data_IF_778990003488
#
_entry.id   IF_778990003488
#
_cell.length_a   1.000
_cell.length_b   1.000
_cell.length_c   1.000
_cell.angle_alpha   90.00
_cell.angle_beta   90.00
_cell.angle_gamma   90.00
#
_symmetry.space_group_name_H-M   'P 1'
#
loop_
_entity.id
_entity.type
_entity.pdbx_description
1 polymer ?
#
# COMPACT_ATOMS: atom_id res chain seq x y z
N UNK A 1 18.46 25.80 -26.86
CA UNK A 1 18.38 24.55 -26.30
C UNK A 1 19.37 23.41 -25.79
N UNK A 2 18.99 23.42 -24.26
CA UNK A 2 19.41 22.31 -23.82
C UNK A 2 18.46 21.28 -23.53
N UNK A 3 18.41 20.28 -24.26
CA UNK A 3 17.86 19.09 -23.75
C UNK A 3 17.74 18.47 -22.31
N UNK A 4 17.07 18.58 -21.28
CA UNK A 4 16.85 17.80 -20.40
C UNK A 4 16.84 16.16 -20.75
N UNK A 5 17.96 15.37 -20.49
CA UNK A 5 18.00 14.01 -20.29
C UNK A 5 17.12 13.79 -19.04
N UNK A 6 15.80 13.32 -19.40
CA UNK A 6 14.75 12.89 -18.25
C UNK A 6 15.94 11.46 -17.81
N UNK A 7 16.28 11.11 -16.97
CA UNK A 7 16.66 9.95 -15.93
C UNK A 7 16.02 9.51 -15.65
N UNK A 8 15.52 8.02 -16.32
CA UNK A 8 14.95 7.09 -15.68
C UNK A 8 15.16 6.14 -14.63
N UNK A 9 14.80 6.90 -13.69
CA UNK A 9 15.39 6.39 -12.05
C UNK A 9 14.94 4.84 -12.24
N UNK A 10 16.13 4.12 -12.60
CA UNK A 10 16.20 2.41 -12.66
C UNK A 10 15.58 1.86 -11.70
N UNK A 11 14.33 0.70 -12.00
CA UNK A 11 14.06 0.21 -10.65
C UNK A 11 15.11 -0.83 -10.11
N UNK A 12 14.83 -0.03 -8.76
CA UNK A 12 15.95 -0.82 -7.79
C UNK A 12 15.40 -2.63 -7.60
N UNK A 13 16.74 -3.59 -6.65
CA UNK A 13 16.11 -4.69 -6.91
C UNK A 13 14.94 -5.23 -6.06
N UNK A 14 14.74 -4.51 -4.91
CA UNK A 14 13.81 -4.22 -4.43
C UNK A 14 12.58 -4.25 -5.02
N UNK A 15 12.08 -3.11 -5.43
CA UNK A 15 11.00 -2.77 -6.23
C UNK A 15 10.45 -3.88 -7.06
N UNK A 16 11.16 -4.65 -7.95
CA UNK A 16 11.01 -5.89 -9.15
C UNK A 16 10.94 -7.11 -7.94
N UNK A 17 10.92 -7.33 -6.65
CA UNK A 17 10.67 -8.15 -5.97
C UNK A 17 9.21 -8.14 -5.56
N UNK A 18 8.64 -7.29 -5.01
CA UNK A 18 7.24 -6.63 -5.32
C UNK A 18 6.62 -6.95 -6.29
N UNK A 19 6.91 -6.29 -7.73
CA UNK A 19 5.95 -6.45 -8.89
C UNK A 19 6.17 -7.91 -8.83
N UNK A 20 7.03 -8.36 -8.57
CA UNK A 20 6.93 -9.74 -9.09
C UNK A 20 6.06 -10.76 -8.29
N UNK A 21 6.39 -10.32 -6.62
CA UNK A 21 5.42 -11.27 -5.47
C UNK A 21 4.00 -10.84 -6.09
N UNK A 22 3.61 -9.24 -6.57
CA UNK A 22 2.42 -9.10 -6.95
C UNK A 22 2.02 -10.16 -8.12
N UNK A 23 2.26 -10.34 -8.92
CA UNK A 23 2.15 -11.19 -10.16
C UNK A 23 1.86 -12.46 -9.72
N UNK A 24 2.18 -13.19 -8.57
CA UNK A 24 2.07 -14.19 -8.48
C UNK A 24 0.84 -14.33 -7.41
N UNK A 25 0.22 -13.32 -6.74
CA UNK A 25 -0.80 -12.92 -5.73
C UNK A 25 -1.98 -12.65 -7.10
N UNK A 26 -1.57 -11.99 -8.14
CA UNK A 26 -2.31 -11.28 -9.09
C UNK A 26 -3.05 -12.75 -9.98
N UNK A 27 -2.15 -13.29 -10.29
CA UNK A 27 -2.21 -14.45 -10.94
C UNK A 27 -2.86 -15.79 -10.29
N UNK A 28 -3.45 -15.36 -9.04
CA UNK A 28 -3.62 -16.53 -7.97
C UNK A 28 -2.91 -18.19 -8.01
N UNK A 29 -1.25 -17.98 -8.57
CA UNK A 29 -0.17 -18.82 -8.36
C UNK A 29 0.23 -19.06 -7.22
N UNK A 30 0.24 -18.02 -6.36
CA UNK A 30 0.23 -18.88 -4.54
C UNK A 30 -1.38 -19.69 -4.37
N UNK A 31 -2.53 -19.39 -4.36
CA UNK A 31 -3.44 -19.62 -3.88
C UNK A 31 -3.66 -21.37 -5.11
N UNK A 32 -3.14 -21.07 -6.53
CA UNK A 32 -3.34 -22.85 -7.03
C UNK A 32 -2.22 -23.57 -5.87
N UNK A 33 -0.69 -23.47 -6.11
CA UNK A 33 0.07 -24.10 -4.59
C UNK A 33 -0.58 -24.75 -4.04
N UNK A 34 -1.35 -24.09 -3.30
CA UNK A 34 -1.73 -23.73 -2.24
C UNK A 34 -2.91 -25.35 -2.18
N UNK A 35 -3.81 -25.18 -2.58
CA UNK A 35 -4.80 -26.00 -3.23
C UNK A 35 -4.48 -27.04 -3.58
N UNK A 36 -3.12 -27.54 -4.38
CA UNK A 36 -2.84 -28.44 -5.10
C UNK A 36 -2.42 -29.26 -3.92
N UNK A 37 -2.38 -28.97 -2.59
CA UNK A 37 -1.99 -29.84 -0.94
C UNK A 37 -0.66 -30.35 -1.28
N UNK A 38 0.33 -30.52 -2.50
CA UNK A 38 1.60 -31.08 -2.42
C UNK A 38 2.50 -30.30 -3.38
N UNK A 39 3.77 -30.48 -3.31
CA UNK A 39 5.00 -29.61 -4.28
C UNK A 39 4.38 -29.95 -5.53
N UNK A 40 4.71 -29.22 -6.38
CA UNK A 40 3.94 -29.00 -7.92
C UNK A 40 5.01 -28.62 -8.75
N UNK A 41 5.20 -28.92 -10.28
CA UNK A 41 5.60 -28.23 -11.29
C UNK A 41 5.17 -27.66 -11.97
N UNK A 42 6.10 -26.66 -12.23
CA UNK A 42 5.50 -25.61 -13.00
C UNK A 42 4.48 -25.56 -14.59
N UNK A 43 4.69 -27.17 -15.33
CA UNK A 43 4.04 -27.49 -16.12
C UNK A 43 2.27 -27.63 -15.34
N UNK A 44 2.73 -28.39 -14.28
CA UNK A 44 1.23 -28.52 -13.51
C UNK A 44 0.37 -27.17 -12.89
N UNK A 45 0.94 -26.50 -12.06
CA UNK A 45 0.75 -25.38 -12.32
C UNK A 45 -0.19 -24.54 -14.02
N UNK A 46 0.36 -24.34 -14.97
CA UNK A 46 0.17 -23.87 -15.91
C UNK A 46 -1.04 -24.43 -16.33
N UNK A 47 -1.23 -25.85 -16.23
CA UNK A 47 -2.81 -26.36 -16.63
C UNK A 47 -3.65 -25.80 -15.72
N UNK A 48 -3.58 -24.73 -15.12
CA UNK A 48 -4.87 -23.93 -14.02
C UNK A 48 -5.20 -22.98 -15.00
N UNK A 49 -4.80 -22.69 -16.24
CA UNK A 49 -4.79 -21.61 -16.72
C UNK A 49 -5.41 -21.45 -18.25
N UNK A 50 -6.67 -21.84 -18.10
CA UNK A 50 -7.88 -22.12 -19.17
C UNK A 50 -7.28 -21.65 -20.64
N UNK A 51 -6.99 -20.18 -20.70
CA UNK A 51 -6.90 -19.92 -21.75
C UNK A 51 -5.94 -18.78 -21.47
N UNK A 52 -4.89 -19.00 -22.20
CA UNK A 52 -3.23 -17.98 -22.31
C UNK A 52 -3.00 -18.67 -20.74
N UNK A 53 -2.11 -19.77 -20.75
CA UNK A 53 -1.09 -20.43 -19.59
C UNK A 53 -0.13 -18.99 -19.71
N UNK A 54 0.72 -18.85 -18.35
CA UNK A 54 1.75 -18.17 -18.56
C UNK A 54 3.03 -19.31 -19.03
N UNK A 55 3.61 -18.01 -19.57
CA UNK A 55 5.32 -18.67 -20.14
C UNK A 55 5.89 -19.21 -19.53
N UNK A 56 5.76 -20.99 -19.74
CA UNK A 56 6.42 -21.88 -18.82
C UNK A 56 7.92 -21.64 -18.61
N UNK A 57 8.72 -21.22 -20.09
CA UNK A 57 10.10 -20.79 -19.07
C UNK A 57 10.49 -19.32 -18.71
N UNK A 58 9.60 -18.69 -18.83
CA UNK A 58 9.38 -17.57 -18.08
C UNK A 58 9.23 -17.71 -16.57
N UNK A 59 7.61 -18.00 -16.31
CA UNK A 59 7.28 -18.90 -14.64
C UNK A 59 8.33 -19.65 -14.16
N UNK A 60 8.98 -20.56 -14.92
CA UNK A 60 9.88 -21.39 -13.75
C UNK A 60 11.16 -20.38 -13.78
N UNK A 61 12.25 -19.41 -14.48
CA UNK A 61 12.71 -18.13 -14.10
C UNK A 61 12.05 -17.35 -13.10
N UNK A 62 10.91 -16.91 -13.04
CA UNK A 62 10.66 -15.91 -11.81
C UNK A 62 10.49 -16.90 -10.47
N UNK A 63 9.95 -18.30 -10.79
CA UNK A 63 9.82 -19.44 -9.35
C UNK A 63 10.92 -19.45 -9.05
N UNK A 64 12.53 -20.08 -9.80
CA UNK A 64 13.73 -19.50 -9.03
C UNK A 64 14.30 -18.65 -8.86
N UNK A 65 13.87 -17.60 -9.23
CA UNK A 65 14.11 -15.71 -8.38
C UNK A 65 13.58 -16.00 -6.65
N UNK A 66 12.11 -16.42 -6.97
CA UNK A 66 11.55 -16.49 -5.43
C UNK A 66 12.18 -17.36 -4.73
N UNK A 67 12.56 -18.45 -5.21
CA UNK A 67 13.37 -19.57 -4.32
C UNK A 67 14.27 -18.99 -3.90
N UNK A 68 15.35 -18.20 -4.30
CA UNK A 68 16.22 -17.44 -3.70
C UNK A 68 16.74 -16.51 -2.78
N UNK A 69 15.00 -16.48 -3.11
CA UNK A 69 14.97 -15.20 -1.74
C UNK A 69 14.08 -15.94 -0.84
N UNK A 70 13.43 -17.08 -0.57
CA UNK A 70 13.07 -17.66 0.22
C UNK A 70 11.70 -17.63 0.54
N UNK A 71 10.92 -16.80 -0.51
CA UNK A 71 9.06 -17.16 -0.73
C UNK A 71 8.92 -18.67 -1.00
N UNK A 72 9.74 -18.94 -1.84
CA UNK A 72 9.13 -20.41 -1.75
C UNK A 72 10.17 -21.36 -2.04
N UNK A 73 9.81 -22.55 -1.70
CA UNK A 73 10.74 -23.49 -1.64
C UNK A 73 10.56 -24.66 -3.05
N UNK A 74 12.11 -25.73 -2.96
CA UNK A 74 11.92 -26.95 -3.63
C UNK A 74 11.97 -27.87 -3.44
N UNK A 75 11.53 -28.79 -3.66
CA UNK A 75 11.98 -30.59 -4.14
C UNK A 75 12.15 -31.02 -4.89
N UNK A 76 13.53 -31.59 -5.10
CA UNK A 76 14.07 -32.56 -5.57
C UNK A 76 13.79 -34.04 -6.27
N UNK A 77 13.01 -34.04 -7.10
CA UNK A 77 11.91 -35.75 -7.45
C UNK A 77 12.96 -36.85 -7.19
N UNK A 78 14.67 -36.22 -7.96
CA UNK A 78 15.71 -36.75 -8.55
C UNK A 78 17.07 -36.58 -8.09
N UNK A 79 17.55 -36.57 -7.11
CA UNK A 79 19.09 -35.61 -6.63
C UNK A 79 20.24 -35.86 -7.47
N UNK A 80 19.47 -37.12 -7.88
CA UNK A 80 20.89 -37.88 -9.36
C UNK A 80 20.83 -37.40 -10.48
N UNK A 81 19.74 -36.72 -10.67
CA UNK A 81 19.50 -36.77 -12.28
C UNK A 81 19.00 -35.06 -12.14
N UNK A 82 19.90 -33.62 -12.48
CA UNK A 82 19.37 -33.16 -12.56
C UNK A 82 18.30 -32.51 -14.65
N UNK A 83 17.53 -33.46 -14.06
CA UNK A 83 16.25 -32.65 -15.15
C UNK A 83 16.15 -31.42 -14.49
N UNK A 84 15.80 -30.13 -15.19
CA UNK A 84 15.11 -28.93 -15.15
C UNK A 84 13.77 -28.98 -14.98
N UNK A 85 13.23 -29.87 -15.30
CA UNK A 85 11.24 -30.15 -15.36
C UNK A 85 11.15 -30.81 -14.28
N UNK A 86 12.07 -31.65 -13.63
CA UNK A 86 11.93 -32.12 -12.53
C UNK A 86 12.09 -31.78 -10.70
N UNK A 87 12.19 -30.31 -11.40
CA UNK A 87 12.18 -29.26 -9.60
C UNK A 87 10.47 -29.05 -9.53
N UNK A 88 9.95 -29.78 -7.84
CA UNK A 88 8.69 -29.25 -7.54
C UNK A 88 8.63 -28.55 -6.65
N UNK A 89 7.85 -27.18 -6.25
CA UNK A 89 8.10 -25.91 -6.08
C UNK A 89 6.62 -25.95 -4.79
N UNK A 90 7.13 -25.54 -3.25
CA UNK A 90 5.94 -25.50 -2.68
C UNK A 90 6.00 -23.94 -1.80
N UNK A 91 5.51 -23.94 -0.48
CA UNK A 91 5.06 -22.82 -0.05
C UNK A 91 5.94 -22.98 1.32
N UNK A 92 6.51 -21.87 1.52
CA UNK A 92 7.17 -21.34 2.91
C UNK A 92 6.32 -20.80 3.31
N UNK A 93 6.55 -20.50 5.12
CA UNK A 93 5.50 -19.58 5.55
C UNK A 93 5.48 -17.88 5.27
N UNK A 94 6.78 -18.02 4.57
CA UNK A 94 6.65 -16.28 4.21
C UNK A 94 5.73 -15.87 2.40
N UNK A 95 5.65 -17.01 1.77
CA UNK A 95 4.21 -17.30 0.83
C UNK A 95 3.34 -18.00 1.06
N UNK A 96 2.76 -18.41 2.33
CA UNK A 96 1.69 -18.55 3.03
C UNK A 96 0.85 -17.16 3.35
N UNK A 97 1.42 -16.38 3.47
CA UNK A 97 1.46 -14.67 4.04
C UNK A 97 0.69 -14.24 2.30
N UNK A 98 0.54 -14.53 1.43
CA UNK A 98 0.32 -14.20 -0.04
C UNK A 98 -1.00 -14.57 -0.06
N UNK A 99 -1.60 -15.64 0.37
CA UNK A 99 -2.71 -16.39 0.31
C UNK A 99 -4.15 -15.48 0.58
N UNK A 100 -4.93 -15.60 -1.07
CA UNK A 100 -5.76 -14.35 -0.77
C UNK A 100 -6.92 -14.77 0.26
N UNK A 101 -7.04 -16.28 0.27
CA UNK A 101 -7.97 -17.06 1.41
C UNK A 101 -7.98 -17.62 2.07
N UNK A 102 -7.46 -17.49 3.24
CA UNK A 102 -6.89 -18.45 3.64
C UNK A 102 -7.47 -17.89 5.63
N UNK A 103 -8.44 -19.30 5.52
CA UNK A 103 -10.06 -19.32 7.00
C UNK A 103 -9.39 -18.85 8.23
N UNK A 104 -8.02 -18.93 8.64
CA UNK A 104 -7.36 -18.61 9.55
C UNK A 104 -6.07 -17.93 9.89
N UNK A 105 -5.59 -17.26 8.96
CA UNK A 105 -4.34 -16.38 9.37
C UNK A 105 -4.26 -15.15 8.45
N UNK A 106 -3.29 -14.15 8.91
CA UNK A 106 -2.96 -12.68 8.37
C UNK A 106 -2.40 -13.07 7.03
N UNK A 107 -3.27 -12.91 6.25
CA UNK A 107 -3.06 -12.49 4.40
C UNK A 107 -2.33 -10.71 4.30
N UNK A 108 -1.10 -10.97 3.68
CA UNK A 108 -0.59 -9.83 2.95
C UNK A 108 -1.12 -9.55 1.78
N UNK A 109 -1.96 -10.56 1.27
CA UNK A 109 -1.75 -10.06 -0.07
C UNK A 109 -3.15 -9.15 -0.67
N UNK A 110 -3.67 -8.66 0.38
CA UNK A 110 -4.57 -7.55 0.09
C UNK A 110 -3.78 -6.09 -0.09
N UNK A 111 -2.57 -6.20 0.93
CA UNK A 111 -1.93 -5.26 1.12
C UNK A 111 -1.13 -4.88 -0.26
N UNK A 112 -0.17 -6.37 -0.91
CA UNK A 112 0.26 -6.32 -1.92
C UNK A 112 -0.06 -6.12 -3.47
N UNK A 113 -1.57 -6.33 -3.21
CA UNK A 113 -2.46 -5.62 -4.67
C UNK A 113 -2.84 -4.56 -4.48
N UNK A 114 -3.01 -3.73 -3.01
CA UNK A 114 -3.14 -2.11 -3.34
C UNK A 114 -2.21 -1.66 -3.67
N UNK A 115 -0.63 -1.87 -3.02
CA UNK A 115 0.62 -1.47 -3.10
C UNK A 115 0.69 -0.91 -4.98
N UNK A 116 0.19 -2.37 -5.78
CA UNK A 116 0.26 -2.15 -7.04
C UNK A 116 -1.13 -1.58 -7.74
N UNK A 117 -1.99 -0.75 -7.09
CA UNK A 117 -3.33 0.06 -7.85
C UNK A 117 -2.56 0.97 -8.45
N UNK A 118 -3.43 1.47 -10.09
CA UNK A 118 -2.72 2.40 -10.46
C UNK A 118 -2.55 3.79 -9.97
N UNK A 119 -3.45 3.70 -9.14
CA UNK A 119 -3.41 5.47 -8.65
C UNK A 119 -2.51 5.63 -7.66
N UNK A 120 -2.40 4.44 -6.82
CA UNK A 120 -1.48 4.52 -5.86
C UNK A 120 0.21 4.50 -6.42
N UNK A 121 0.79 3.63 -7.51
CA UNK A 121 1.59 3.38 -8.35
C UNK A 121 1.79 5.04 -8.54
N UNK A 122 0.68 5.59 -10.00
CA UNK A 122 0.75 7.17 -10.27
C UNK A 122 1.82 7.85 -9.24
N UNK A 123 0.71 7.70 -7.64
CA UNK A 123 1.37 8.68 -6.89
C UNK A 123 2.69 8.46 -6.91
N UNK A 124 3.60 7.16 -6.45
CA UNK A 124 4.77 6.81 -6.27
C UNK A 124 5.61 7.28 -7.57
N UNK A 125 5.04 7.21 -8.91
CA UNK A 125 5.90 8.21 -9.41
C UNK A 125 6.14 9.29 -9.72
N UNK A 126 4.80 9.81 -9.10
CA UNK A 126 5.04 11.11 -8.85
C UNK A 126 5.39 11.75 -7.28
N UNK A 127 5.96 10.41 -6.18
CA UNK A 127 6.48 10.71 -5.35
C UNK A 127 7.50 12.19 -4.87
N UNK A 128 8.42 12.10 -5.96
CA UNK A 128 9.38 13.35 -5.71
C UNK A 128 7.89 14.78 -5.95
N UNK A 129 7.06 14.79 -6.97
CA UNK A 129 6.64 15.87 -6.61
C UNK A 129 5.61 15.89 -5.56
N UNK A 130 4.61 14.67 -4.78
CA UNK A 130 4.14 14.38 -4.10
C UNK A 130 4.53 14.58 -2.93
N UNK A 131 6.14 14.69 -2.63
CA UNK A 131 6.84 15.09 -1.70
C UNK A 131 7.06 16.84 -2.03
N UNK A 132 6.81 17.23 -2.68
CA UNK A 132 6.65 18.91 -2.70
C UNK A 132 5.76 19.11 -3.05
N UNK A 133 4.68 18.68 -3.12
CA UNK A 133 3.52 19.37 -3.42
C UNK A 133 2.02 18.18 -3.01
N UNK A 134 2.33 16.78 -2.32
CA UNK A 134 1.08 16.32 -1.99
C UNK A 134 0.26 16.19 -2.21
N UNK A 135 -0.28 16.74 -3.59
CA UNK A 135 -1.64 16.41 -4.24
C UNK A 135 -2.01 15.14 -4.84
N UNK A 136 -1.14 14.43 -5.57
CA UNK A 136 -1.69 13.83 -6.23
C UNK A 136 -2.75 12.14 -6.15
N UNK A 137 -2.38 11.61 -5.20
CA UNK A 137 -2.43 10.66 -4.72
C UNK A 137 -3.83 10.98 -3.95
N UNK A 138 -4.03 11.65 -2.57
CA UNK A 138 -5.38 11.65 -2.04
C UNK A 138 -6.73 11.91 -2.69
N UNK A 139 -6.58 12.48 -4.07
CA UNK A 139 -8.25 13.08 -4.32
C UNK A 139 -8.58 11.91 -5.00
N UNK A 140 -7.69 10.89 -5.22
CA UNK A 140 -8.29 9.47 -6.05
C UNK A 140 -8.33 8.60 -5.15
N UNK A 141 -8.05 8.66 -3.89
CA UNK A 141 -8.58 7.59 -2.79
C UNK A 141 -9.61 8.17 -2.44
N UNK A 142 -10.06 9.48 -2.43
CA UNK A 142 -11.14 9.81 -1.52
C UNK A 142 -12.29 9.74 -2.47
N UNK A 143 -12.37 9.73 -4.42
CA UNK A 143 -13.59 9.39 -4.86
C UNK A 143 -14.59 8.11 -4.52
N UNK A 144 -14.49 7.30 -4.12
CA UNK A 144 -15.14 6.27 -4.19
C UNK A 144 -15.55 6.48 -2.56
N UNK A 145 -15.31 6.94 -1.75
CA UNK A 145 -15.71 7.66 -0.11
C UNK A 145 -16.71 8.77 0.26
N UNK A 146 -17.12 9.54 -0.98
CA UNK A 146 -18.04 10.65 -1.04
C UNK A 146 -18.96 10.54 -0.01
N UNK A 147 -19.77 9.33 0.45
CA UNK A 147 -20.60 9.45 1.28
C UNK A 147 -19.92 9.01 2.48
N UNK A 148 -18.54 9.15 3.02
CA UNK A 148 -18.33 9.00 4.09
C UNK A 148 -18.06 10.49 4.92
N UNK A 149 -18.24 11.87 3.66
CA UNK A 149 -18.15 12.94 3.76
C UNK A 149 -19.31 13.39 3.92
N UNK A 150 -20.40 12.94 3.13
CA UNK A 150 -21.83 13.74 2.88
C UNK A 150 -22.49 14.69 4.58
N UNK A 151 -22.33 14.29 5.85
CA UNK A 151 -22.44 15.11 6.54
C UNK A 151 -21.32 15.21 7.73
N UNK A 152 -20.18 15.68 7.23
CA UNK A 152 -18.93 16.02 7.75
C UNK A 152 -19.14 17.56 7.49
N UNK A 153 -18.90 17.99 8.40
CA UNK A 153 -18.38 19.71 8.74
C UNK A 153 -17.20 20.15 8.86
N UNK A 154 -16.26 19.58 9.30
CA UNK A 154 -15.30 19.90 9.61
C UNK A 154 -13.96 18.46 9.69
N UNK A 155 -12.75 18.63 9.31
CA UNK A 155 -11.33 17.68 8.91
C UNK A 155 -10.68 17.97 9.16
N UNK A 156 -9.74 17.56 10.22
CA UNK A 156 -8.36 17.26 10.66
C UNK A 156 -7.56 16.75 10.15
N UNK A 157 -6.63 17.11 9.22
CA UNK A 157 -5.17 16.17 8.51
C UNK A 157 -3.78 16.84 9.76
N UNK A 158 -4.12 15.60 10.70
CA UNK A 158 -2.93 15.23 11.68
C UNK A 158 -1.64 14.84 10.84
N UNK A 159 -0.18 15.79 10.87
CA UNK A 159 0.52 15.11 10.70
C UNK A 159 0.39 15.84 8.90
N UNK A 160 -0.63 16.88 8.86
CA UNK A 160 -0.75 17.26 7.29
C UNK A 160 0.39 17.85 6.66
N UNK A 161 1.45 18.18 6.59
CA UNK A 161 2.62 18.34 6.33
C UNK A 161 2.39 20.09 5.90
N UNK A 162 2.35 20.44 4.78
CA UNK A 162 2.03 21.79 4.00
C UNK A 162 0.57 22.10 3.98
N UNK A 163 -0.14 20.78 4.21
CA UNK A 163 -2.09 20.90 3.54
C UNK A 163 -2.65 20.48 2.40
N UNK A 164 -1.65 19.99 1.91
CA UNK A 164 -2.17 19.83 0.18
C UNK A 164 -3.19 18.74 0.09
N UNK A 165 -3.24 17.78 0.96
CA UNK A 165 -4.26 16.76 1.26
C UNK A 165 -5.61 17.28 1.94
N UNK A 166 -5.16 18.12 2.84
CA UNK A 166 -6.62 18.96 3.08
C UNK A 166 -7.18 19.57 2.15
N UNK A 167 -6.47 20.49 1.76
CA UNK A 167 -7.10 21.47 0.58
C UNK A 167 -7.60 20.45 -0.61
N UNK A 168 -7.10 19.69 -0.97
CA UNK A 168 -7.83 18.21 -2.09
C UNK A 168 -9.22 18.29 -1.28
N UNK A 169 -9.21 18.10 -0.38
CA UNK A 169 -10.51 17.67 0.63
C UNK A 169 -11.67 18.88 0.44
N UNK A 170 -10.91 20.00 0.83
CA UNK A 170 -12.64 21.37 0.49
C UNK A 170 -12.39 21.87 -0.67
N UNK A 171 -11.89 21.60 -1.36
CA UNK A 171 -12.35 21.58 -2.80
C UNK A 171 -12.97 20.93 -3.40
N UNK A 172 -12.83 18.88 -3.11
CA UNK A 172 -13.78 18.40 -3.45
C UNK A 172 -15.26 18.31 -2.56
N UNK A 173 -15.32 18.93 -1.52
CA UNK A 173 -16.11 19.23 -0.60
C UNK A 173 -16.33 20.46 -0.02
N UNK A 174 -16.67 21.64 -0.57
CA UNK A 174 -16.76 23.01 -0.35
C UNK A 174 -17.27 23.65 0.96
N UNK A 175 -18.57 22.72 1.32
CA UNK A 175 -18.88 22.61 2.55
C UNK A 175 -17.96 22.08 3.91
N UNK A 176 -17.33 21.62 4.04
CA UNK A 176 -16.01 21.09 5.20
C UNK A 176 -14.90 22.13 5.19
N UNK A 177 -15.13 22.42 6.41
CA UNK A 177 -13.78 23.41 6.99
C UNK A 177 -12.90 22.54 6.91
N UNK A 178 -11.27 22.80 6.43
CA UNK A 178 -10.26 21.63 6.93
C UNK A 178 -9.12 22.40 7.79
N UNK A 179 -8.72 21.64 8.39
CA UNK A 179 -7.55 22.38 9.60
C UNK A 179 -6.47 21.19 9.49
N UNK A 180 -5.64 22.30 8.98
CA UNK A 180 -4.01 21.48 8.64
C UNK A 180 -2.97 21.34 9.53
N UNK A 181 -3.26 20.28 10.69
CA UNK A 181 -2.27 20.47 12.03
C UNK A 181 -1.06 19.16 11.87
N UNK A 182 0.39 20.23 11.97
CA UNK A 182 1.58 19.50 11.96
C UNK A 182 2.77 20.63 13.12
N UNK A 183 3.68 20.29 12.77
CA UNK A 183 4.46 20.94 13.96
C UNK A 183 4.59 22.70 13.79
N UNK A 184 5.19 23.81 14.33
CA UNK A 184 5.34 24.84 14.09
C UNK A 184 6.39 25.27 13.02
N UNK A 185 7.70 24.60 13.11
CA UNK A 185 8.69 24.80 11.79
C UNK A 185 7.84 24.32 10.60
N UNK A 186 6.91 23.45 10.45
CA UNK A 186 6.26 22.73 9.32
C UNK A 186 4.95 23.86 8.35
N UNK A 187 4.22 24.23 9.67
CA UNK A 187 3.24 25.47 9.42
C UNK A 187 3.66 26.48 8.90
N UNK A 188 5.35 27.30 9.88
CA UNK A 188 5.48 28.05 9.11
C UNK A 188 5.95 28.38 7.44
N UNK A 189 6.05 27.09 6.83
CA UNK A 189 6.23 27.59 5.30
C UNK A 189 5.14 26.96 4.52
N UNK A 190 4.00 26.31 5.12
CA UNK A 190 2.98 25.89 4.61
C UNK A 190 2.08 27.09 4.01
N UNK A 191 1.93 26.71 2.45
CA UNK A 191 1.61 27.75 1.67
C UNK A 191 -0.13 28.00 2.08
N UNK A 192 -1.06 29.65 2.01
CA UNK A 192 -2.25 29.55 2.03
C UNK A 192 -3.10 28.74 1.20
N UNK A 193 -3.82 28.28 1.58
CA UNK A 193 -5.24 27.37 1.22
C UNK A 193 -6.08 27.72 1.53
N UNK A 194 -7.26 28.55 0.37
CA UNK A 194 -8.83 28.55 0.99
C UNK A 194 -9.58 27.32 1.57
N UNK A 195 -10.16 27.77 2.48
CA UNK A 195 -10.71 27.09 2.96
C UNK A 195 -9.97 25.77 4.39
N UNK A 196 -8.68 26.07 4.08
CA UNK A 196 -7.79 25.84 5.48
C UNK A 196 -7.17 26.47 6.24
N UNK A 197 -7.52 26.27 7.51
CA UNK A 197 -6.74 26.61 8.60
C UNK A 197 -5.92 25.78 9.17
N UNK A 198 -4.05 26.13 8.94
CA UNK A 198 -3.22 25.92 9.41
C UNK A 198 -2.83 26.23 11.15
N UNK A 199 -2.54 24.97 11.78
CA UNK A 199 -2.35 24.74 13.08
C UNK A 199 -1.64 24.62 13.25
N UNK A 200 -0.43 25.11 14.43
CA UNK A 200 0.69 24.11 14.78
C UNK A 200 0.52 23.64 16.07
N UNK A 201 0.92 22.53 16.32
CA UNK A 201 1.31 22.06 17.91
C UNK A 201 1.85 20.41 17.68
N UNK A 202 1.56 19.74 18.79
CA UNK A 202 2.33 18.36 18.87
C UNK A 202 0.86 17.48 18.76
N UNK A 203 0.93 16.05 17.84
CA UNK A 203 -0.51 15.65 18.01
C UNK A 203 -0.09 14.45 19.50
N UNK A 204 1.07 14.38 20.17
CA UNK A 204 1.29 13.52 21.62
C UNK A 204 0.57 14.36 22.26
N UNK A 205 0.03 15.43 22.10
CA UNK A 205 -0.27 16.43 23.75
C UNK A 205 -1.65 16.70 23.21
N UNK A 206 -2.09 17.40 22.32
CA UNK A 206 -3.10 18.15 21.49
C UNK A 206 -3.38 17.67 20.13
N UNK A 207 -4.69 17.42 19.86
CA UNK A 207 -4.92 17.42 18.24
C UNK A 207 -6.57 18.86 18.50
N UNK A 208 -6.43 19.45 16.97
CA UNK A 208 -7.46 20.06 17.10
C UNK A 208 -8.78 19.35 16.92
N UNK A 209 -9.92 19.78 17.52
CA UNK A 209 -11.36 19.35 17.08
C UNK A 209 -11.87 19.47 16.12
N UNK A 210 -12.41 17.98 15.43
CA UNK A 210 -13.22 18.00 14.61
C UNK A 210 -13.93 16.63 14.27
N UNK A 211 -14.91 16.96 13.31
CA UNK A 211 -15.37 15.81 12.67
C UNK A 211 -15.17 14.25 12.57
N UNK A 212 -13.84 14.89 11.56
CA UNK A 212 -12.50 13.71 11.07
C UNK A 212 -11.35 13.86 11.18
N UNK A 213 -10.97 13.38 12.01
CA UNK A 213 -9.55 13.11 11.38
C UNK A 213 -8.81 12.16 10.50
N UNK A 214 -8.02 12.55 9.54
CA UNK A 214 -7.04 11.66 8.69
C UNK A 214 -5.41 11.75 8.93
N UNK A 215 -4.90 10.63 9.40
CA UNK A 215 -3.73 9.97 9.81
C UNK A 215 -2.90 9.29 8.60
N UNK A 216 -2.99 10.45 7.40
CA UNK A 216 -2.10 10.08 6.18
C UNK A 216 -1.07 9.86 6.47
N UNK A 217 -0.34 8.74 5.97
CA UNK A 217 1.40 8.51 6.64
C UNK A 217 1.82 8.55 7.98
N UNK A 218 1.14 8.60 8.56
CA UNK A 218 1.84 8.93 10.24
C UNK A 218 1.82 7.61 10.72
N UNK A 219 0.94 6.74 11.01
CA UNK A 219 0.97 6.05 12.10
C UNK A 219 1.97 4.94 11.87
N UNK A 220 2.18 4.28 10.79
CA UNK A 220 3.42 3.68 10.10
C UNK A 220 5.04 4.05 10.12
N UNK A 221 5.12 5.44 10.88
CA UNK A 221 6.04 5.87 11.03
C UNK A 221 6.77 5.77 13.11
N UNK A 222 5.11 4.79 13.34
CA UNK A 222 5.39 5.23 15.52
C UNK A 222 5.47 3.35 15.83
N UNK A 223 5.49 3.21 16.58
CA UNK A 223 5.57 1.88 16.94
C UNK A 223 3.91 1.82 17.82
N UNK A 224 3.78 0.55 18.37
CA UNK A 224 2.12 0.40 19.11
C UNK A 224 1.55 1.18 19.97
N UNK A 225 2.32 1.86 20.82
CA UNK A 225 2.22 2.03 22.00
C UNK A 225 2.08 3.99 21.61
N UNK A 226 2.79 4.63 20.81
CA UNK A 226 2.51 6.22 19.95
C UNK A 226 1.83 6.06 19.46
N UNK A 227 1.47 4.90 18.43
CA UNK A 227 0.14 5.07 17.61
C UNK A 227 -1.34 5.09 18.57
N UNK A 228 -1.47 4.27 19.22
CA UNK A 228 -2.96 4.37 20.99
C UNK A 228 -2.52 5.70 21.22
N UNK A 229 -1.56 5.81 21.73
CA UNK A 229 -1.32 7.51 21.79
C UNK A 229 -1.73 8.83 20.97
N UNK A 230 -1.92 8.42 19.46
CA UNK A 230 -1.97 9.46 18.83
C UNK A 230 -3.52 9.33 18.48
N UNK A 231 -4.03 8.32 18.13
CA UNK A 231 -5.22 7.81 18.25
C UNK A 231 -6.19 8.53 19.25
N UNK A 232 -6.08 7.87 20.65
CA UNK A 232 -6.42 8.50 21.63
C UNK A 232 -6.67 10.03 21.53
N UNK A 233 -6.04 10.90 21.62
CA UNK A 233 -5.60 12.42 21.38
C UNK A 233 -6.61 12.79 19.84
N UNK A 234 -6.78 11.90 18.99
CA UNK A 234 -8.15 12.26 18.04
C UNK A 234 -9.06 11.90 18.78
N UNK A 235 -9.47 10.73 19.36
CA UNK A 235 -10.92 10.81 19.89
C UNK A 235 -10.86 11.67 21.85
N UNK A 236 -11.05 12.57 21.49
CA UNK A 236 -11.57 13.38 22.33
C UNK A 236 -13.00 13.48 22.81
N UNK A 237 -13.46 12.90 23.34
CA UNK A 237 -15.07 12.73 24.35
C UNK A 237 -16.43 12.53 23.10
N UNK A 238 -15.98 11.85 21.96
CA UNK A 238 -17.19 11.26 21.27
C UNK A 238 -18.25 10.33 22.33
N UNK A 239 -19.38 11.21 22.86
CA UNK A 239 -20.01 9.85 23.92
C UNK A 239 -20.25 9.01 23.13
N UNK A 240 -20.34 7.42 23.56
CA UNK A 240 -20.35 6.61 22.56
C UNK A 240 -21.65 6.18 22.36
N UNK A 241 -22.38 6.47 20.94
CA UNK A 241 -23.73 5.81 20.26
C UNK A 241 -23.03 4.78 19.82
N UNK A 242 -23.12 3.84 20.16
CA UNK A 242 -23.19 2.11 20.20
C UNK A 242 -24.01 2.20 18.61
N UNK A 243 -24.08 2.47 17.25
CA UNK A 243 -24.93 1.81 16.49
C UNK A 243 -23.83 1.40 15.57
#
# INVERSE_FOLDING_TARGET
>A
MSQEHNHVVGEGPLETLVRITFAFVELGIVDIIHSHGNPIRVSEICVHFKSHPPNFRCLKRVMQILVRRDIFTTVNVNPTKFSEDDTLYWLTPASRLLLRHDDDDISYAPMILMQNHPQLLAAMHHLSSAIKEAKIGFRAIMSPYKNVFADVKSVVDVGGGTGAAVNEVVKAFPNIKGINFDLPHVIAIAPKYDGVAHVEGDMFEAIPDADVAILKSILHDWNDEDCVKILKNCRKDRKADIV
#
